data_IF_232358075918
#
_entry.id   IF_232358075918
#
_cell.length_a   1.000
_cell.length_b   1.000
_cell.length_c   1.000
_cell.angle_alpha   90.00
_cell.angle_beta   90.00
_cell.angle_gamma   90.00
#
_symmetry.space_group_name_H-M   'P 1'
#
loop_
_entity.id
_entity.type
_entity.pdbx_description
1 polymer ?
#
# COMPACT_ATOMS: atom_id res chain seq x y z
N UNK A 1 -19.67 2.06 23.53
CA UNK A 1 -20.38 1.78 22.35
C UNK A 1 -19.74 2.22 21.04
N UNK A 2 -19.53 3.17 21.02
CA UNK A 2 -19.19 4.28 19.65
C UNK A 2 -17.80 3.98 19.02
N UNK A 3 -16.68 4.00 20.41
CA UNK A 3 -15.07 3.66 20.53
C UNK A 3 -14.59 2.24 19.81
N UNK A 4 -15.52 1.31 20.22
CA UNK A 4 -15.00 0.23 20.04
C UNK A 4 -15.46 -0.30 18.49
N UNK A 5 -16.62 0.18 17.80
CA UNK A 5 -16.72 0.14 16.49
C UNK A 5 -15.50 0.90 15.26
N UNK A 6 -15.44 2.09 15.86
CA UNK A 6 -14.77 3.20 15.34
C UNK A 6 -13.10 2.28 15.05
N UNK A 7 -12.62 1.57 16.05
CA UNK A 7 -11.36 1.24 16.82
C UNK A 7 -11.34 -0.30 15.52
N UNK A 8 -12.58 -1.17 15.58
CA UNK A 8 -12.77 -2.46 15.01
C UNK A 8 -12.86 -1.70 13.35
N UNK A 9 -13.39 -0.72 12.95
CA UNK A 9 -13.46 -0.30 11.22
C UNK A 9 -12.40 0.26 11.33
N UNK A 10 -11.57 0.82 11.91
CA UNK A 10 -10.18 1.38 11.74
C UNK A 10 -9.18 -0.07 11.69
N UNK A 11 -9.53 -0.91 12.03
CA UNK A 11 -8.58 -2.19 12.08
C UNK A 11 -8.97 -2.66 10.54
N UNK A 12 -10.26 -2.92 10.68
CA UNK A 12 -10.98 -3.86 9.44
C UNK A 12 -10.53 -2.70 8.19
N UNK A 13 -10.13 -1.53 8.14
CA UNK A 13 -9.76 -0.78 6.93
C UNK A 13 -8.39 -0.66 6.40
N UNK A 14 -7.36 -0.94 7.36
CA UNK A 14 -6.02 -0.73 7.69
C UNK A 14 -5.96 -2.45 7.00
N UNK A 15 -6.34 -3.55 7.75
CA UNK A 15 -6.10 -4.61 7.30
C UNK A 15 -6.25 -4.87 5.71
N UNK A 16 -7.61 -3.89 4.78
CA UNK A 16 -7.87 -4.56 3.58
C UNK A 16 -6.96 -3.09 3.05
N UNK A 17 -6.46 -2.69 3.39
CA UNK A 17 -5.74 -1.69 2.74
C UNK A 17 -3.99 -2.76 3.09
N UNK A 18 -3.78 -3.15 3.46
CA UNK A 18 -2.83 -4.16 3.32
C UNK A 18 -2.62 -5.41 2.68
N UNK A 19 -3.74 -6.07 2.63
CA UNK A 19 -4.11 -6.85 1.56
C UNK A 19 -3.84 -6.21 0.13
N UNK A 20 -4.31 -5.29 -0.08
CA UNK A 20 -4.52 -4.47 -1.71
C UNK A 20 -2.52 -4.41 -1.81
N UNK A 21 -1.91 -4.01 -0.93
CA UNK A 21 -0.53 -3.93 -1.09
C UNK A 21 -0.18 -5.00 -1.58
N UNK A 22 0.29 -6.12 -0.96
CA UNK A 22 0.35 -7.37 -1.20
C UNK A 22 0.10 -7.99 -2.05
N UNK A 23 -1.27 -7.36 -3.17
CA UNK A 23 -1.77 -8.28 -4.16
C UNK A 23 -1.00 -7.53 -5.41
N UNK A 24 -1.26 -5.77 -5.08
CA UNK A 24 -0.73 -5.16 -6.26
C UNK A 24 0.68 -5.44 -6.61
N UNK A 25 1.82 -5.59 -5.61
CA UNK A 25 3.22 -6.07 -5.37
C UNK A 25 3.18 -6.59 -6.43
N UNK A 26 2.40 -8.43 -5.69
CA UNK A 26 2.74 -9.74 -6.20
C UNK A 26 2.55 -9.23 -7.86
N UNK A 27 1.38 -8.80 -8.09
CA UNK A 27 0.87 -8.66 -9.69
C UNK A 27 2.57 -7.89 -10.54
N UNK A 28 3.12 -7.02 -9.64
CA UNK A 28 3.80 -6.10 -10.39
C UNK A 28 5.56 -7.11 -10.15
N UNK A 29 5.56 -7.91 -9.39
CA UNK A 29 6.57 -9.04 -9.42
C UNK A 29 6.40 -9.87 -11.12
N UNK A 30 5.09 -10.85 -10.57
CA UNK A 30 5.15 -11.16 -11.85
C UNK A 30 5.02 -11.11 -13.03
N UNK A 31 4.95 -9.59 -13.13
CA UNK A 31 5.14 -8.80 -14.60
C UNK A 31 6.45 -9.13 -15.05
N UNK A 32 6.63 -10.19 -15.52
CA UNK A 32 7.99 -10.53 -16.69
C UNK A 32 8.77 -9.76 -17.44
N UNK A 33 8.60 -8.16 -17.69
CA UNK A 33 8.89 -7.48 -17.93
C UNK A 33 8.17 -6.87 -19.38
N UNK A 34 6.84 -6.73 -19.30
CA UNK A 34 5.41 -6.13 -20.37
C UNK A 34 5.92 -5.12 -20.23
N UNK A 35 6.57 -4.11 -20.92
CA UNK A 35 6.83 -2.84 -21.29
C UNK A 35 5.25 -1.83 -21.55
N UNK A 36 4.28 -2.70 -21.83
CA UNK A 36 3.13 -2.30 -21.94
C UNK A 36 2.37 -1.93 -20.81
N UNK A 37 2.30 -3.96 -19.62
CA UNK A 37 1.66 -3.46 -18.99
C UNK A 37 2.29 -2.98 -17.55
N UNK A 38 3.44 -3.03 -17.47
CA UNK A 38 4.24 -2.29 -16.39
C UNK A 38 4.04 -0.94 -16.12
N UNK A 39 4.04 0.14 -16.70
CA UNK A 39 3.21 1.29 -16.19
C UNK A 39 2.29 1.43 -15.23
N UNK A 40 1.22 0.87 -15.85
CA UNK A 40 -0.12 0.62 -15.10
C UNK A 40 0.23 -0.54 -13.76
N UNK A 41 0.62 -1.31 -13.29
CA UNK A 41 1.01 -2.14 -12.55
C UNK A 41 1.82 -1.20 -11.59
N UNK A 42 2.51 -0.47 -11.72
CA UNK A 42 3.09 0.40 -10.97
C UNK A 42 2.76 1.78 -10.10
N UNK A 43 1.46 2.37 -11.11
CA UNK A 43 0.74 2.71 -10.63
C UNK A 43 -0.60 2.51 -9.73
N UNK A 44 -0.83 1.32 -9.64
CA UNK A 44 -1.69 0.30 -9.25
C UNK A 44 -1.14 0.22 -7.88
N UNK A 45 0.07 -0.26 -7.49
CA UNK A 45 0.84 -0.53 -6.42
C UNK A 45 0.97 0.84 -5.65
N UNK A 46 1.51 1.75 -6.48
CA UNK A 46 1.95 3.37 -5.95
C UNK A 46 0.34 3.46 -4.83
N UNK A 47 -0.29 3.75 -5.79
CA UNK A 47 -2.30 3.82 -5.32
C UNK A 47 -2.17 3.07 -4.00
N UNK A 48 -2.19 1.75 -3.66
CA UNK A 48 -2.47 0.77 -3.03
C UNK A 48 -1.28 1.34 -1.44
N UNK A 49 -0.33 1.46 -2.00
CA UNK A 49 0.51 1.65 -0.82
C UNK A 49 0.45 3.46 -0.37
N UNK A 50 0.30 4.11 -0.91
CA UNK A 50 -0.36 5.59 -0.50
C UNK A 50 -1.43 5.39 0.74
N UNK A 51 -2.31 4.61 -0.14
CA UNK A 51 -3.69 4.31 0.83
C UNK A 51 -3.53 3.91 2.00
N UNK A 52 -2.80 2.77 1.94
CA UNK A 52 -2.04 1.77 3.01
C UNK A 52 -0.93 3.07 4.11
N UNK A 53 -0.43 3.61 3.70
CA UNK A 53 0.13 4.90 4.71
C UNK A 53 -0.80 5.37 5.20
N UNK A 54 -1.92 6.29 4.64
CA UNK A 54 -2.70 6.86 5.07
C UNK A 54 -3.58 6.00 5.96
N UNK A 55 -3.97 4.93 6.18
CA UNK A 55 -4.86 4.19 7.12
C UNK A 55 -3.88 3.87 8.32
N UNK A 56 -2.69 4.01 7.90
CA UNK A 56 -1.55 3.73 9.37
C UNK A 56 -1.75 5.19 10.14
N UNK A 57 -1.35 6.20 9.22
CA UNK A 57 -1.33 7.36 9.83
C UNK A 57 -2.58 7.40 10.65
N UNK A 58 -3.83 6.93 9.98
CA UNK A 58 -4.97 6.95 11.00
C UNK A 58 -5.57 6.80 12.12
N UNK A 59 -4.38 5.15 12.16
CA UNK A 59 -4.17 4.53 13.48
C UNK A 59 -3.12 4.76 14.49
N UNK A 60 -2.57 5.88 14.06
CA UNK A 60 -1.16 6.45 14.90
C UNK A 60 0.51 5.66 14.40
N UNK A 61 0.22 5.11 13.21
CA UNK A 61 1.36 3.58 13.15
C UNK A 61 2.06 4.89 12.04
N UNK A 62 2.91 6.02 11.97
CA UNK A 62 3.55 6.65 11.32
C UNK A 62 5.16 6.66 10.80
N UNK A 63 5.78 5.40 11.39
CA UNK A 63 7.14 4.79 10.80
C UNK A 63 6.83 4.32 9.75
N UNK A 64 6.75 4.52 8.39
CA UNK A 64 7.06 3.79 7.40
C UNK A 64 8.14 2.59 6.62
N UNK A 65 9.34 3.35 7.26
CA UNK A 65 11.20 2.72 7.11
C UNK A 65 10.34 1.04 7.10
N UNK A 66 10.00 0.55 8.64
CA UNK A 66 9.69 -0.82 8.89
C UNK A 66 8.89 -1.74 7.82
N UNK A 67 7.60 -0.91 7.38
CA UNK A 67 6.37 -1.36 6.41
C UNK A 67 6.90 -1.46 4.98
N UNK A 68 7.86 -0.48 4.61
CA UNK A 68 8.27 -0.21 3.13
C UNK A 68 9.41 -1.76 2.95
N UNK A 69 10.04 -2.08 4.21
CA UNK A 69 10.95 -3.32 4.17
C UNK A 69 10.68 -4.28 4.00
N UNK A 70 9.02 -4.67 4.76
CA UNK A 70 8.52 -5.75 5.22
C UNK A 70 8.00 -5.91 4.05
N UNK A 71 7.04 -5.27 2.98
CA UNK A 71 6.58 -5.75 1.97
C UNK A 71 7.33 -5.38 0.47
N UNK A 72 8.82 -5.05 1.02
CA UNK A 72 9.82 -5.23 -0.11
C UNK A 72 9.01 -4.06 -1.17
N UNK A 73 8.69 -2.85 -0.81
CA UNK A 73 8.18 -1.88 -1.73
C UNK A 73 9.27 -1.40 -2.91
N UNK A 74 9.26 -1.42 -4.31
CA UNK A 74 10.08 -1.36 -5.52
C UNK A 74 10.24 0.31 -5.23
N UNK A 75 11.58 0.48 -5.02
CA UNK A 75 12.17 2.76 -5.26
C UNK A 75 11.18 3.12 -6.72
N UNK A 76 10.50 2.39 -7.53
CA UNK A 76 9.84 2.85 -8.53
C UNK A 76 8.43 2.70 -8.28
N UNK A 77 7.84 1.98 -7.16
CA UNK A 77 6.40 2.61 -6.62
C UNK A 77 6.48 3.70 -5.64
N UNK A 78 7.82 3.28 -4.89
CA UNK A 78 7.74 4.99 -4.04
C UNK A 78 8.35 6.25 -4.66
N UNK A 79 8.66 6.15 -5.96
CA UNK A 79 8.53 7.71 -6.60
C UNK A 79 7.62 8.19 -6.95
N UNK A 80 6.82 7.38 -6.91
CA UNK A 80 5.44 7.47 -7.88
C UNK A 80 4.24 8.29 -6.78
N UNK A 81 4.33 8.38 -5.46
CA UNK A 81 3.55 8.59 -4.57
C UNK A 81 3.90 9.99 -4.17
N UNK A 82 4.27 10.80 -4.23
CA UNK A 82 4.86 12.03 -4.60
C UNK A 82 4.54 13.01 -5.91
N UNK A 83 4.12 11.82 -6.95
CA UNK A 83 4.09 12.58 -8.57
C UNK A 83 2.78 12.87 -8.94
N UNK A 84 1.72 13.32 -7.69
CA UNK A 84 0.43 13.43 -8.10
C UNK A 84 0.33 15.30 -8.60
#
# INVERSE_FOLDING_TARGET
MLGHEILAEKAAALGRAGQRVEQTLARLREDGGDEERRPRLLKDAAEAVHAYFIQRELCGLRKHDAVIREYNIPRAVLVRLGAK
#
